data_IF_705576677552
#
_entry.id   IF_705576677552
#
_cell.length_a   1.000
_cell.length_b   1.000
_cell.length_c   1.000
_cell.angle_alpha   90.00
_cell.angle_beta   90.00
_cell.angle_gamma   90.00
#
_symmetry.space_group_name_H-M   'P 1'
#
loop_
_entity.id
_entity.type
_entity.pdbx_description
1 polymer ?
#
# COMPACT_ATOMS: atom_id res chain seq x y z
N UNK A 1 -12.02 2.86 20.10
CA UNK A 1 -11.79 3.61 18.64
C UNK A 1 -10.32 4.04 18.21
N UNK A 2 -9.85 3.33 17.27
CA UNK A 2 -8.61 3.56 16.77
C UNK A 2 -8.13 3.65 15.55
N UNK A 3 -7.16 4.77 15.41
CA UNK A 3 -6.81 5.74 14.24
C UNK A 3 -5.30 5.44 13.98
N UNK A 4 -4.86 5.09 13.13
CA UNK A 4 -3.53 4.71 12.56
C UNK A 4 -3.58 5.27 10.79
N UNK A 5 -2.48 5.19 10.52
CA UNK A 5 -2.04 5.47 8.73
C UNK A 5 -0.46 4.65 9.24
N UNK A 6 -0.47 4.35 7.70
CA UNK A 6 1.09 3.67 7.16
C UNK A 6 1.87 4.85 7.03
N UNK A 7 2.71 5.02 7.46
CA UNK A 7 4.34 6.16 7.74
C UNK A 7 4.58 6.56 6.42
N UNK A 8 4.68 7.77 5.55
CA UNK A 8 5.18 7.97 4.60
C UNK A 8 6.57 7.18 4.41
N UNK A 9 7.74 7.31 5.12
CA UNK A 9 8.74 6.69 5.01
C UNK A 9 8.50 5.36 5.01
N UNK A 10 7.32 4.44 5.20
CA UNK A 10 7.81 3.00 4.75
C UNK A 10 7.40 2.87 3.68
N UNK A 11 6.21 4.08 2.70
CA UNK A 11 5.65 4.09 1.35
C UNK A 11 6.89 4.50 0.59
N UNK A 12 8.10 5.35 0.60
CA UNK A 12 8.35 5.83 -0.14
C UNK A 12 10.29 6.42 0.51
N UNK A 13 11.09 5.03 0.10
CA UNK A 13 12.27 5.36 1.14
C UNK A 13 13.52 5.90 0.89
N UNK A 14 13.02 7.22 -0.04
CA UNK A 14 14.25 8.20 -0.47
C UNK A 14 13.58 9.69 -0.08
N UNK A 15 12.32 9.73 -0.16
CA UNK A 15 11.61 11.04 -0.06
C UNK A 15 10.14 10.92 -0.09
N UNK A 16 9.85 10.54 1.57
CA UNK A 16 8.33 10.90 2.00
C UNK A 16 7.29 12.35 1.82
N UNK A 17 6.69 12.00 0.90
CA UNK A 17 5.83 13.08 0.85
C UNK A 17 4.02 12.71 1.23
N UNK A 18 3.45 13.78 1.76
CA UNK A 18 2.25 13.31 2.64
C UNK A 18 1.51 12.95 1.79
N UNK A 19 1.31 13.63 0.46
CA UNK A 19 0.38 13.36 -0.62
C UNK A 19 0.54 11.91 -0.86
N UNK A 20 1.71 11.30 -1.24
CA UNK A 20 2.36 9.71 -1.52
C UNK A 20 1.11 9.20 -0.46
N UNK A 21 1.55 9.46 0.67
CA UNK A 21 1.03 9.26 1.58
C UNK A 21 -1.13 8.87 1.56
N UNK A 22 -0.78 9.67 1.36
CA UNK A 22 -2.41 9.50 1.60
C UNK A 22 -2.85 9.02 0.49
N UNK A 23 -2.55 9.21 -0.68
CA UNK A 23 -2.96 8.36 -1.84
C UNK A 23 -3.03 6.96 -1.63
N UNK A 24 -1.72 6.60 -0.54
CA UNK A 24 -1.75 4.85 -0.68
C UNK A 24 -2.50 4.43 0.37
N UNK A 25 -2.76 5.20 1.74
CA UNK A 25 -3.61 5.49 2.55
C UNK A 25 -5.26 5.00 2.31
N UNK A 26 -5.75 5.85 1.46
CA UNK A 26 -6.66 5.73 1.15
C UNK A 26 -6.78 4.34 0.17
N UNK A 27 -6.35 4.34 -0.45
CA UNK A 27 -6.19 2.79 -1.66
C UNK A 27 -5.94 1.45 -0.72
N UNK A 28 -5.19 1.58 0.67
CA UNK A 28 -5.42 1.17 1.41
C UNK A 28 -7.18 0.49 1.75
N UNK A 29 -7.78 1.87 2.86
CA UNK A 29 -8.79 1.78 2.92
C UNK A 29 -9.74 1.00 2.42
N UNK A 30 -9.78 1.37 0.96
CA UNK A 30 -10.60 0.53 -0.28
C UNK A 30 -10.29 -0.70 -0.28
N UNK A 31 -8.96 -1.24 -0.77
CA UNK A 31 -8.78 -2.67 -0.48
C UNK A 31 -9.24 -3.26 0.65
N UNK A 32 -8.94 -3.04 2.00
CA UNK A 32 -9.56 -3.44 3.18
C UNK A 32 -11.12 -4.08 2.79
N UNK A 33 -11.86 -2.29 2.64
CA UNK A 33 -13.15 -2.56 2.61
C UNK A 33 -13.84 -3.56 1.31
N UNK A 34 -12.95 -3.36 0.16
CA UNK A 34 -13.82 -4.34 -0.47
C UNK A 34 -13.69 -5.53 -0.47
N UNK A 35 -12.86 -6.20 0.58
CA UNK A 35 -13.07 -7.51 1.31
C UNK A 35 -14.30 -7.97 1.95
N UNK A 36 -15.07 -7.01 2.00
CA UNK A 36 -16.20 -7.34 3.25
C UNK A 36 -16.19 -7.98 4.09
N UNK A 37 -15.02 -8.04 4.44
CA UNK A 37 -14.78 -9.03 5.52
C UNK A 37 -15.03 -7.55 6.91
N UNK A 38 -14.75 -6.33 6.55
CA UNK A 38 -14.07 -5.53 7.73
C UNK A 38 -14.82 -4.26 6.98
N UNK A 39 -15.49 -3.72 7.79
CA UNK A 39 -15.49 -2.24 7.45
C UNK A 39 -14.80 -1.35 8.39
N UNK A 40 -13.85 0.25 7.19
CA UNK A 40 -13.07 0.92 8.47
C UNK A 40 -13.67 2.34 7.81
N UNK A 41 -13.19 3.29 7.97
CA UNK A 41 -13.26 5.06 7.58
C UNK A 41 -12.42 5.46 7.78
N UNK A 42 -12.59 7.13 7.37
CA UNK A 42 -11.39 7.58 6.86
C UNK A 42 -11.20 9.00 7.71
N UNK A 43 -10.96 10.07 8.29
CA UNK A 43 -10.53 11.45 8.36
C UNK A 43 -9.26 11.98 8.07
N UNK A 44 -9.66 13.44 7.53
CA UNK A 44 -8.33 14.29 7.25
C UNK A 44 -7.98 15.08 8.68
N UNK A 45 -6.78 15.13 9.46
CA UNK A 45 -6.50 15.79 10.35
C UNK A 45 -5.31 16.31 9.68
N UNK A 46 -5.21 17.86 9.20
CA UNK A 46 -4.41 18.59 9.19
C UNK A 46 -3.40 18.34 7.77
N UNK A 47 -4.38 17.80 7.05
CA UNK A 47 -3.94 17.70 5.41
C UNK A 47 -3.57 15.83 5.85
N UNK A 48 -3.69 14.91 6.50
CA UNK A 48 -2.87 13.83 6.64
C UNK A 48 -4.50 12.99 6.82
N UNK A 49 -3.95 12.19 5.82
CA UNK A 49 -5.26 11.17 5.39
C UNK A 49 -5.07 9.73 6.55
N UNK A 50 -5.60 9.60 8.05
CA UNK A 50 -6.00 8.96 8.95
C UNK A 50 -7.14 8.03 8.94
N UNK A 51 -6.80 6.28 8.98
CA UNK A 51 -7.71 5.51 8.70
C UNK A 51 -8.37 5.19 10.33
N UNK A 52 -9.58 4.93 9.94
CA UNK A 52 -10.23 5.11 11.69
C UNK A 52 -11.06 3.07 11.43
N UNK A 53 -10.64 2.58 12.70
CA UNK A 53 -11.59 1.39 13.38
C UNK A 53 -12.30 1.53 14.76
N UNK A 54 -13.45 1.24 14.24
CA UNK A 54 -14.20 1.19 15.18
C UNK A 54 -14.57 -0.23 16.47
N UNK A 55 -13.86 -0.47 16.77
CA UNK A 55 -14.18 -1.47 17.66
C UNK A 55 -14.99 -1.28 18.79
N UNK A 56 -15.52 -2.14 18.77
CA UNK A 56 -16.61 -2.06 19.82
C UNK A 56 -18.21 -2.44 19.66
N UNK A 57 -18.57 -3.00 19.20
CA UNK A 57 -19.81 -3.90 19.12
C UNK A 57 -20.32 -4.81 20.01
N UNK A 58 -21.10 -5.29 20.53
CA UNK A 58 -21.52 -6.20 21.67
C UNK A 58 -21.12 -7.25 21.45
N UNK A 59 -21.04 -7.98 20.26
CA UNK A 59 -20.66 -9.21 19.71
C UNK A 59 -19.03 -8.87 18.89
N UNK A 60 -18.26 -8.11 19.57
CA UNK A 60 -17.10 -8.16 19.14
C UNK A 60 -16.01 -8.40 19.89
N UNK A 61 -15.28 -9.52 19.33
CA UNK A 61 -13.98 -10.43 20.21
C UNK A 61 -12.88 -9.99 20.07
N UNK A 62 -11.95 -10.28 20.44
CA UNK A 62 -10.42 -10.38 20.27
C UNK A 62 -10.01 -10.95 18.79
N UNK A 63 -10.56 -12.05 18.91
CA UNK A 63 -10.14 -12.71 17.86
C UNK A 63 -10.61 -12.21 16.38
N UNK A 64 -12.17 -11.19 16.51
CA UNK A 64 -12.39 -10.07 15.24
C UNK A 64 -11.39 -9.20 15.12
N UNK A 65 -10.74 -8.93 16.47
CA UNK A 65 -9.81 -7.60 16.45
C UNK A 65 -8.51 -7.67 15.62
N UNK A 66 -8.24 -9.28 16.08
CA UNK A 66 -6.68 -9.74 15.21
C UNK A 66 -6.97 -10.49 13.67
N UNK A 67 -8.00 -10.66 13.44
CA UNK A 67 -8.41 -10.76 12.23
C UNK A 67 -8.28 -9.25 11.15
N UNK A 68 -8.75 -7.89 11.92
CA UNK A 68 -9.13 -6.80 10.89
C UNK A 68 -7.63 -7.11 11.00
N UNK A 69 -6.61 -7.05 11.90
CA UNK A 69 -5.43 -6.06 11.80
C UNK A 69 -4.73 -7.24 11.12
N UNK A 70 -4.43 -8.48 11.16
CA UNK A 70 -4.10 -9.45 10.09
C UNK A 70 -4.21 -8.78 8.33
N UNK A 71 -5.77 -8.58 8.21
CA UNK A 71 -6.17 -8.34 7.03
C UNK A 71 -5.55 -6.76 6.49
N UNK A 72 -5.60 -5.76 7.47
CA UNK A 72 -5.05 -4.30 7.34
C UNK A 72 -3.82 -4.76 7.03
N UNK A 73 -2.71 -5.55 7.63
CA UNK A 73 -1.27 -5.95 6.97
C UNK A 73 -1.19 -6.35 6.11
N UNK A 74 -2.20 -7.77 5.87
CA UNK A 74 -1.59 -8.07 4.33
C UNK A 74 -2.09 -7.01 3.12
N UNK A 75 -3.31 -6.66 3.07
CA UNK A 75 -3.67 -5.70 2.25
C UNK A 75 -2.45 -4.53 2.19
N UNK A 76 -1.80 -4.26 3.08
CA UNK A 76 -0.79 -3.16 3.03
C UNK A 76 0.10 -3.91 2.41
N UNK A 77 0.79 -4.74 3.01
CA UNK A 77 2.33 -5.60 2.26
C UNK A 77 2.24 -6.10 1.04
N UNK A 78 0.66 -6.14 0.37
CA UNK A 78 0.36 -6.32 -1.41
C UNK A 78 0.81 -4.90 -1.64
N UNK A 79 0.32 -4.16 -1.13
CA UNK A 79 0.30 -2.64 -1.68
C UNK A 79 2.15 -2.07 -1.80
N UNK A 80 2.88 -2.50 -0.64
CA UNK A 80 3.80 -1.88 -0.23
C UNK A 80 4.76 -2.86 -1.70
N UNK A 81 4.56 -4.27 -1.59
CA UNK A 81 5.29 -4.71 -2.43
C UNK A 81 4.77 -4.79 -4.51
N UNK A 82 3.52 -4.20 -4.76
CA UNK A 82 3.67 -3.57 -5.68
C UNK A 82 3.94 -2.04 -6.28
N UNK A 83 4.32 -1.44 -5.74
CA UNK A 83 4.98 -0.18 -5.23
C UNK A 83 6.33 -0.23 -5.54
N UNK A 84 7.03 -1.15 -5.83
CA UNK A 84 8.39 -1.19 -6.79
C UNK A 84 7.93 -2.25 -8.33
N UNK A 85 7.95 -0.82 -9.22
CA UNK A 85 8.97 -0.67 -10.21
C UNK A 85 9.43 0.91 -10.47
N UNK A 86 10.15 1.54 -10.57
CA UNK A 86 10.48 2.28 -11.65
C UNK A 86 12.29 2.37 -11.79
N UNK A 87 12.45 2.30 -12.70
CA UNK A 87 13.55 2.68 -13.57
C UNK A 87 13.67 2.46 -15.16
N UNK A 88 12.90 3.79 -15.73
CA UNK A 88 12.49 4.14 -16.95
C UNK A 88 13.93 5.46 -17.42
N UNK A 89 14.38 4.36 -18.71
CA UNK A 89 14.81 4.57 -19.58
C UNK A 89 16.36 5.70 -19.83
N UNK A 90 17.27 4.74 -20.62
CA UNK A 90 18.11 5.67 -21.31
C UNK A 90 18.52 4.85 -22.72
N UNK A 91 18.18 4.95 -23.30
CA UNK A 91 18.47 4.13 -24.75
C UNK A 91 19.66 4.30 -25.60
N UNK A 92 20.40 2.87 -26.37
CA UNK A 92 21.45 3.26 -26.85
C UNK A 92 21.16 1.67 -27.95
N UNK A 93 20.62 2.10 -28.88
CA UNK A 93 20.55 1.49 -30.33
C UNK A 93 22.46 1.02 -30.93
N UNK A 94 22.76 -0.31 -31.44
CA UNK A 94 23.39 -0.59 -32.39
C UNK A 94 22.97 -2.05 -32.49
N UNK A 95 21.77 -2.31 -33.78
CA UNK A 95 22.34 -2.16 -35.05
C UNK A 95 23.42 -3.78 -35.27
N UNK A 96 23.18 -4.87 -35.51
CA UNK A 96 23.35 -5.65 -36.81
C UNK A 96 25.17 -6.39 -36.91
N UNK A 97 24.91 -7.51 -36.45
CA UNK A 97 25.83 -8.53 -37.97
C UNK A 97 27.09 -8.84 -37.22
N UNK A 98 27.46 -9.83 -37.07
CA UNK A 98 28.13 -10.92 -38.65
C UNK A 98 27.61 -12.34 -37.99
N UNK A 99 26.96 -13.14 -38.50
CA UNK A 99 27.36 -14.72 -38.74
C UNK A 99 28.60 -15.26 -39.19
N UNK A 100 29.88 -15.53 -38.80
CA UNK A 100 30.38 -16.24 -39.63
C UNK A 100 30.72 -17.86 -39.33
N UNK A 101 30.79 -18.43 -40.10
CA UNK A 101 30.73 -20.02 -40.22
C UNK A 101 32.23 -20.65 -39.88
N UNK A 102 32.42 -21.89 -39.54
CA UNK A 102 33.56 -22.61 -39.70
C UNK A 102 34.51 -22.61 -38.46
N UNK A 103 34.85 -23.94 -37.92
CA UNK A 103 35.68 -24.50 -38.31
C UNK A 103 35.08 -26.16 -37.89
#
# INVERSE_FOLDING_TARGET
MVCFRVSPHAINRHHGNDLEANEFNSKLLESVNATGIIYMTHSMVEGAFIIRFSVGATLTEDMHIKMAWELVQDQATSLLGTLTPKADSNGKKPSKQIEDHSI
#
